data_IF_988727109827
#
_entry.id   IF_988727109827
#
_cell.length_a   1.000
_cell.length_b   1.000
_cell.length_c   1.000
_cell.angle_alpha   90.00
_cell.angle_beta   90.00
_cell.angle_gamma   90.00
#
_symmetry.space_group_name_H-M   'P 1'
#
loop_
_entity.id
_entity.type
_entity.pdbx_description
1 polymer ?
#
# COMPACT_ATOMS: atom_id res chain seq x y z
N UNK A 1 17.69 31.18 15.81
CA UNK A 1 16.79 30.23 16.33
C UNK A 1 15.42 30.47 15.52
N UNK A 2 14.78 29.23 15.00
CA UNK A 2 13.74 29.14 14.20
C UNK A 2 12.23 29.52 15.43
N UNK A 3 11.53 30.51 14.31
CA UNK A 3 10.32 30.83 14.76
C UNK A 3 9.41 29.34 15.12
N UNK A 4 8.91 29.36 16.17
CA UNK A 4 7.61 28.18 16.46
C UNK A 4 6.45 28.85 15.98
N UNK A 5 6.38 29.56 15.61
CA UNK A 5 4.98 30.54 14.90
C UNK A 5 4.41 29.87 13.74
N UNK A 6 5.61 29.17 12.53
CA UNK A 6 5.11 28.19 11.72
C UNK A 6 5.00 26.86 11.43
N UNK A 7 5.07 26.34 12.90
CA UNK A 7 5.85 25.00 13.75
C UNK A 7 4.35 24.25 12.81
N UNK A 8 4.34 23.65 12.06
CA UNK A 8 3.49 22.90 11.35
C UNK A 8 2.96 21.45 11.97
N UNK A 9 1.94 21.38 13.09
CA UNK A 9 1.44 20.16 13.38
C UNK A 9 1.46 19.40 12.72
N UNK A 10 2.77 18.53 12.89
CA UNK A 10 3.09 17.18 11.81
C UNK A 10 2.41 16.17 12.00
N UNK A 11 1.15 15.76 12.97
CA UNK A 11 0.73 14.47 13.13
C UNK A 11 -0.72 14.93 12.67
N UNK A 12 -0.55 15.86 11.60
CA UNK A 12 -1.73 15.64 10.97
C UNK A 12 -1.47 15.86 8.90
N UNK A 13 -0.15 15.36 9.00
CA UNK A 13 0.63 15.13 7.36
C UNK A 13 0.44 14.03 6.85
N UNK A 14 0.11 13.69 5.86
CA UNK A 14 -0.14 12.29 5.10
C UNK A 14 1.18 12.00 4.48
N UNK A 15 1.71 10.94 4.31
CA UNK A 15 3.25 10.15 4.19
C UNK A 15 2.87 10.37 2.23
N UNK A 16 1.32 9.91 2.08
CA UNK A 16 1.83 9.90 0.04
C UNK A 16 1.41 10.60 -0.12
N UNK A 17 0.59 11.27 -0.59
CA UNK A 17 0.35 13.16 -0.29
C UNK A 17 1.08 14.23 0.01
N UNK A 18 1.68 13.92 1.24
CA UNK A 18 2.64 14.97 1.92
C UNK A 18 1.79 16.41 1.79
N UNK A 19 0.34 16.04 2.15
CA UNK A 19 -0.62 17.55 2.58
C UNK A 19 -0.41 17.30 4.00
N UNK A 20 -1.49 18.36 4.43
CA UNK A 20 -1.72 18.27 5.99
C UNK A 20 -3.26 17.94 5.65
N UNK A 21 -4.15 17.13 6.47
CA UNK A 21 -5.49 17.10 6.14
C UNK A 21 -5.87 16.71 7.97
N UNK A 22 -6.92 17.29 8.38
CA UNK A 22 -7.60 17.19 9.44
C UNK A 22 -7.85 16.23 9.99
N UNK A 23 -7.96 14.75 9.17
CA UNK A 23 -7.95 13.37 9.55
C UNK A 23 -6.95 12.56 9.24
N UNK A 24 -6.75 12.11 10.05
CA UNK A 24 -5.73 11.07 9.21
C UNK A 24 -5.56 9.75 10.19
N UNK A 25 -4.85 8.93 9.20
CA UNK A 25 -4.75 7.25 10.65
C UNK A 25 -3.28 7.19 10.76
N UNK A 26 -2.89 6.74 11.50
CA UNK A 26 -1.35 6.34 11.94
C UNK A 26 -1.26 5.05 11.18
N UNK A 27 0.00 5.25 10.50
CA UNK A 27 0.45 3.30 9.58
C UNK A 27 0.97 2.47 10.78
N UNK A 28 1.14 2.98 11.97
CA UNK A 28 1.70 1.38 12.70
C UNK A 28 1.01 1.47 13.77
N UNK A 29 -0.44 2.53 14.37
CA UNK A 29 -1.17 2.68 15.13
C UNK A 29 -2.54 1.05 14.65
N UNK A 30 -3.30 1.34 15.66
CA UNK A 30 -4.45 -0.68 16.04
C UNK A 30 -4.66 -0.04 14.23
N UNK A 31 -5.49 0.91 13.71
CA UNK A 31 -6.34 1.37 12.91
C UNK A 31 -5.47 0.49 11.38
N UNK A 32 -3.91 1.11 11.52
CA UNK A 32 -3.48 0.94 10.54
C UNK A 32 -3.12 -0.75 10.26
N UNK A 33 -2.98 -1.24 11.73
CA UNK A 33 -2.67 -2.95 11.28
C UNK A 33 -3.89 -3.42 10.85
N UNK A 34 -5.00 -3.16 11.82
CA UNK A 34 -6.09 -4.13 11.14
C UNK A 34 -6.60 -3.82 9.57
N UNK A 35 -5.99 -2.88 8.95
CA UNK A 35 -6.12 -2.68 7.95
C UNK A 35 -4.85 -2.98 6.84
N UNK A 36 -3.47 -3.84 7.50
CA UNK A 36 -2.34 -3.92 6.60
C UNK A 36 -1.84 -3.11 5.80
N UNK A 37 -1.96 -1.83 6.62
CA UNK A 37 -1.19 -0.34 5.86
C UNK A 37 -0.06 -0.45 5.13
N UNK A 38 1.26 -1.33 6.57
CA UNK A 38 2.90 -1.30 5.89
C UNK A 38 2.76 -2.03 4.71
N UNK A 39 2.10 -3.37 4.75
CA UNK A 39 1.69 -4.41 3.46
C UNK A 39 1.64 -3.69 2.16
N UNK A 40 0.24 -3.21 2.57
CA UNK A 40 -0.52 -2.38 1.15
C UNK A 40 0.44 -1.51 0.51
N UNK A 41 1.12 -1.16 1.32
CA UNK A 41 2.16 0.08 1.21
C UNK A 41 3.35 -0.18 0.38
N UNK A 42 4.31 -0.61 0.87
CA UNK A 42 5.40 -1.11 0.14
C UNK A 42 5.36 -2.75 0.06
N UNK A 43 4.13 -3.46 -0.54
CA UNK A 43 3.85 -4.26 -1.48
C UNK A 43 3.77 -3.87 -3.03
N UNK A 44 2.81 -2.74 -3.34
CA UNK A 44 1.93 -1.98 -4.00
C UNK A 44 2.60 -0.64 -4.75
N UNK A 45 2.67 0.11 -3.32
CA UNK A 45 3.84 1.25 -3.88
C UNK A 45 5.18 1.44 -4.20
N UNK A 46 6.16 1.80 -5.06
CA UNK A 46 7.72 1.41 -5.35
C UNK A 46 8.14 2.89 -3.83
N UNK A 47 7.92 2.55 -3.01
CA UNK A 47 8.05 3.37 -1.54
C UNK A 47 7.89 2.37 -0.29
N UNK A 48 9.14 2.37 0.35
CA UNK A 48 9.65 1.61 1.66
C UNK A 48 8.89 2.62 2.88
N UNK A 49 8.15 2.19 3.60
CA UNK A 49 7.68 2.81 4.81
C UNK A 49 8.66 2.22 6.20
N UNK A 50 8.88 2.59 7.04
CA UNK A 50 9.86 1.85 8.00
C UNK A 50 9.28 2.61 8.91
N UNK A 51 9.40 2.17 10.58
CA UNK A 51 8.85 2.42 11.82
C UNK A 51 10.35 3.36 11.96
N UNK A 52 11.17 2.78 11.35
CA UNK A 52 12.44 4.24 11.62
C UNK A 52 12.13 4.95 11.22
N UNK A 53 11.49 5.24 10.10
CA UNK A 53 11.62 6.51 9.32
C UNK A 53 11.29 7.66 9.69
N UNK A 54 12.11 9.37 9.87
CA UNK A 54 12.06 10.63 10.28
C UNK A 54 10.73 10.89 10.05
N UNK A 55 9.98 10.96 8.50
CA UNK A 55 9.15 11.18 8.23
C UNK A 55 7.43 11.05 8.90
N UNK A 56 6.35 11.58 8.71
CA UNK A 56 4.66 11.31 9.26
C UNK A 56 4.20 9.94 9.00
N UNK A 57 4.32 9.85 10.32
CA UNK A 57 3.84 7.88 10.11
C UNK A 57 2.23 7.76 9.77
N UNK A 58 1.93 8.90 9.05
CA UNK A 58 0.07 9.22 9.00
C UNK A 58 -0.20 9.10 7.68
N UNK A 59 -1.38 8.69 6.79
CA UNK A 59 -2.10 8.87 5.90
C UNK A 59 -3.52 9.16 6.31
N UNK A 60 -4.04 10.30 4.86
CA UNK A 60 -4.98 10.26 5.05
C UNK A 60 -6.09 9.45 4.38
N UNK A 61 -7.66 10.25 4.71
CA UNK A 61 -8.84 9.16 4.26
C UNK A 61 -8.63 8.60 2.44
N UNK A 62 -8.46 9.83 1.92
CA UNK A 62 -8.25 9.66 0.33
C UNK A 62 -6.72 8.99 0.18
N UNK A 63 -5.88 9.34 0.56
CA UNK A 63 -4.79 8.15 0.14
C UNK A 63 -4.98 6.39 0.37
N UNK A 64 -5.76 6.34 2.05
CA UNK A 64 -5.89 5.29 2.22
C UNK A 64 -7.19 4.82 0.69
N UNK A 65 -8.16 5.42 0.79
CA UNK A 65 -8.92 4.79 -0.23
C UNK A 65 -8.62 4.05 -1.71
N UNK A 66 -7.74 5.09 -2.15
CA UNK A 66 -6.44 5.06 -3.15
C UNK A 66 -5.73 3.88 -3.33
N UNK A 67 -4.95 3.55 -2.04
CA UNK A 67 -4.51 2.37 -1.74
C UNK A 67 -4.96 0.85 -1.75
N UNK A 68 -6.65 0.98 -0.99
CA UNK A 68 -7.44 -0.03 -1.27
C UNK A 68 -7.85 -0.25 -2.71
N UNK A 69 -8.14 0.59 -3.37
CA UNK A 69 -8.82 0.03 -4.54
C UNK A 69 -7.09 -0.35 -5.45
N UNK A 70 -6.10 0.17 -5.49
CA UNK A 70 -4.73 -0.43 -6.37
C UNK A 70 -4.77 -1.61 -5.62
N UNK A 71 -4.60 -2.07 -4.47
CA UNK A 71 -4.63 -3.18 -3.83
C UNK A 71 -5.47 -4.21 -4.55
N UNK A 72 -7.02 -3.95 -4.48
CA UNK A 72 -8.08 -4.60 -5.00
C UNK A 72 -7.36 -4.87 -6.54
N UNK A 73 -7.07 -3.79 -7.56
CA UNK A 73 -7.01 -4.31 -8.95
C UNK A 73 -5.80 -4.92 -9.19
N UNK A 74 -4.54 -4.87 -8.24
CA UNK A 74 -3.59 -5.81 -8.53
C UNK A 74 -3.72 -7.24 -7.78
N UNK A 75 -4.53 -7.33 -7.07
CA UNK A 75 -4.48 -8.94 -6.68
C UNK A 75 -5.67 -9.50 -7.35
N UNK A 76 -6.51 -8.92 -7.79
CA UNK A 76 -6.98 -9.26 -9.82
C UNK A 76 -6.56 -9.63 -10.78
N UNK A 77 -5.44 -8.66 -11.07
CA UNK A 77 -4.56 -9.11 -12.42
C UNK A 77 -3.17 -9.98 -11.61
N UNK A 78 -2.90 -9.95 -10.42
CA UNK A 78 -2.08 -11.37 -10.31
C UNK A 78 -3.07 -12.73 -10.35
N UNK A 79 -4.38 -12.96 -9.63
CA UNK A 79 -4.76 -14.03 -9.82
C UNK A 79 -5.20 -14.64 -11.19
N UNK A 80 -5.69 -13.39 -12.35
CA UNK A 80 -5.92 -13.63 -13.20
C UNK A 80 -4.36 -14.18 -13.96
N UNK A 81 -3.55 -13.58 -13.99
CA UNK A 81 -2.05 -14.01 -14.39
C UNK A 81 -2.04 -15.47 -13.66
N UNK A 82 -2.57 -15.80 -12.46
CA UNK A 82 -1.50 -17.46 -11.98
C UNK A 82 -3.16 -18.83 -13.05
N UNK A 83 -3.80 -18.23 -12.88
CA UNK A 83 -4.99 -19.07 -13.19
C UNK A 83 -4.65 -18.86 -14.89
N UNK A 84 -3.81 -18.14 -15.71
CA UNK A 84 -3.63 -18.21 -17.08
C UNK A 84 -2.24 -18.95 -16.90
N UNK A 85 -1.60 -18.75 -16.12
CA UNK A 85 -0.40 -19.69 -15.54
C UNK A 85 -0.82 -21.34 -15.68
N UNK A 86 -1.64 -21.51 -15.00
CA UNK A 86 -2.13 -22.80 -14.73
C UNK A 86 -2.53 -23.45 -15.68
N UNK A 87 -3.10 -22.51 -16.60
CA UNK A 87 -3.83 -23.54 -17.37
C UNK A 87 -3.04 -23.71 -18.80
N UNK A 88 -1.70 -22.69 -18.96
CA UNK A 88 -0.89 -22.78 -19.61
C UNK A 88 -0.01 -24.59 -19.25
N UNK A 89 0.19 -24.34 -18.36
CA UNK A 89 0.74 -25.48 -17.41
C UNK A 89 -0.05 -27.03 -17.92
N UNK A 90 -1.12 -27.10 -17.04
CA UNK A 90 -2.43 -28.00 -17.90
C UNK A 90 -2.40 -28.52 -19.30
N UNK A 91 -2.03 -27.50 -20.34
CA UNK A 91 -1.67 -27.90 -21.68
C UNK A 91 -0.52 -28.08 -22.07
N UNK A 92 0.30 -28.04 -21.32
CA UNK A 92 1.55 -28.80 -21.86
C UNK A 92 1.82 -30.45 -21.11
N UNK A 93 1.54 -30.57 -19.62
CA UNK A 93 1.07 -31.36 -19.07
C UNK A 93 0.12 -32.78 -20.11
N UNK A 94 -0.72 -32.36 -20.96
CA UNK A 94 -2.06 -32.94 -22.06
C UNK A 94 -0.94 -33.44 -23.31
N UNK A 95 0.13 -32.43 -23.48
CA UNK A 95 0.42 -32.79 -24.78
C UNK A 95 1.69 -34.02 -24.61
N UNK A 96 2.60 -33.71 -23.15
CA UNK A 96 3.37 -35.09 -23.00
C UNK A 96 3.36 -35.93 -22.69
N UNK A 97 1.58 -36.18 -22.39
CA UNK A 97 1.43 -37.62 -22.47
C UNK A 97 0.76 -38.09 -23.50
N UNK A 98 0.69 -37.32 -24.36
CA UNK A 98 0.02 -37.73 -26.17
C UNK A 98 1.59 -37.71 -27.20
N UNK A 99 2.40 -38.31 -26.32
CA UNK A 99 3.96 -38.51 -27.37
C UNK A 99 4.40 -40.11 -26.90
#
# INVERSE_FOLDING_TARGET
>A
MGSIEKACISGFLCRLCSEMHRTVIHIYGDHGQRLCLVEKINGYLPITISPTDPLPKTICKTCLYRVEQHYTLLMRLTRMREERKLKLLGYKSQRDTVT
#
